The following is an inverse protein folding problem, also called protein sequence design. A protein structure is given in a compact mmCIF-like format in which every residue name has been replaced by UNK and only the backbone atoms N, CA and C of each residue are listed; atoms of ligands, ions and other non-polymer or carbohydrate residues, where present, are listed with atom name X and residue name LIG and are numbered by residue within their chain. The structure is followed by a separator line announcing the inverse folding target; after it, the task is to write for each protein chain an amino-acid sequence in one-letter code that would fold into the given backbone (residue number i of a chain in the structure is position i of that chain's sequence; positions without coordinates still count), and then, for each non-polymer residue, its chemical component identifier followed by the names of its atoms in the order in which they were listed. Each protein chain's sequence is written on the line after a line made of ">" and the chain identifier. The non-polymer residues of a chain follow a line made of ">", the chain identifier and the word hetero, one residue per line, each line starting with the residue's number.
data_IF_770036461186
#
_entry.id   IF_770036461186
#
_cell.length_a   1.000
_cell.length_b   1.000
_cell.length_c   1.000
_cell.angle_alpha   90.00
_cell.angle_beta   90.00
_cell.angle_gamma   90.00
#
_symmetry.space_group_name_H-M   'P 1'
#
loop_
_entity.id
_entity.type
_entity.pdbx_description
1 polymer ?
#
# COMPACT_ATOMS: atom_id res chain seq x y z
N UNK A 1 -2.00 23.74 -3.79
CA UNK A 1 -0.60 23.26 -3.64
C UNK A 1 -0.95 21.92 -3.54
N UNK A 2 -0.53 21.14 -4.39
CA UNK A 2 -0.43 19.29 -4.50
C UNK A 2 -0.10 19.30 -3.12
N UNK A 3 -0.72 17.81 -2.69
CA UNK A 3 -0.15 17.12 -1.64
C UNK A 3 0.79 15.79 -1.76
N UNK A 4 1.02 15.19 -1.07
CA UNK A 4 1.47 13.69 -0.58
C UNK A 4 0.67 13.00 0.55
N UNK A 5 -0.24 12.01 -0.29
CA UNK A 5 -1.57 11.56 0.87
C UNK A 5 -0.54 10.25 0.88
N UNK A 6 -0.88 9.63 2.53
CA UNK A 6 -1.07 8.38 2.75
C UNK A 6 -2.12 7.61 3.41
N UNK A 7 -2.77 6.36 2.09
CA UNK A 7 -4.16 5.71 3.05
C UNK A 7 -3.23 4.52 3.22
N UNK A 8 -3.50 4.13 4.45
CA UNK A 8 -3.03 3.33 5.24
C UNK A 8 -3.74 2.25 6.21
N UNK A 9 -3.91 0.69 6.11
CA UNK A 9 -4.63 0.02 6.48
C UNK A 9 -4.43 -1.25 6.84
N UNK A 10 -5.21 -2.19 7.69
CA UNK A 10 -4.66 -3.95 7.21
C UNK A 10 -5.14 -4.69 5.91
N UNK A 11 -4.68 -5.86 5.79
CA UNK A 11 -4.62 -6.28 4.58
C UNK A 11 -6.30 -6.53 4.61
N UNK A 12 -6.43 -6.53 4.03
CA UNK A 12 -8.67 -7.08 3.22
C UNK A 12 -8.96 -5.89 3.40
N UNK A 13 -8.79 -4.38 3.73
CA UNK A 13 -9.54 -2.75 3.68
C UNK A 13 -10.07 -2.55 2.36
N UNK A 14 -9.78 -2.99 1.25
CA UNK A 14 -10.54 -2.15 -0.13
C UNK A 14 -9.38 -1.66 -0.34
N UNK A 15 -7.63 -1.40 -0.09
CA UNK A 15 -6.47 -0.14 -0.37
C UNK A 15 -6.73 -0.53 -2.04
N UNK A 16 -6.30 -1.42 -2.71
CA UNK A 16 -6.27 -1.73 -4.31
C UNK A 16 -7.58 -1.02 -4.90
N UNK A 17 -8.78 -1.63 -3.94
CA UNK A 17 -10.54 -1.11 -4.71
C UNK A 17 -10.48 0.63 -4.81
N UNK A 18 -10.14 1.05 -3.35
CA UNK A 18 -10.31 2.61 -3.40
C UNK A 18 -9.27 3.57 -4.68
N UNK A 19 -7.83 3.06 -4.62
CA UNK A 19 -7.00 3.63 -5.57
C UNK A 19 -7.69 3.19 -7.66
N UNK A 20 -7.99 2.19 -7.08
CA UNK A 20 -8.52 1.82 -8.70
C UNK A 20 -10.06 2.50 -8.99
N UNK A 21 -10.92 2.94 -7.73
CA UNK A 21 -11.90 3.83 -7.93
C UNK A 21 -11.51 5.24 -7.97
N UNK A 22 -10.46 5.65 -7.27
CA UNK A 22 -9.49 7.20 -7.56
C UNK A 22 -9.45 7.46 -8.99
N UNK A 23 -8.94 6.19 -9.68
CA UNK A 23 -8.37 6.37 -10.97
C UNK A 23 -8.96 6.12 -12.03
N UNK A 24 -10.43 5.62 -11.72
CA UNK A 24 -11.60 5.63 -12.82
C UNK A 24 -11.87 7.04 -12.46
N UNK A 25 -12.20 7.72 -11.23
CA UNK A 25 -12.88 9.18 -11.49
C UNK A 25 -11.93 10.27 -12.19
N UNK A 26 -10.94 9.89 -12.21
CA UNK A 26 -9.84 11.10 -12.56
C UNK A 26 -9.98 10.68 -14.51
N UNK A 27 -9.80 9.31 -15.12
CA UNK A 27 -10.02 8.73 -16.26
C UNK A 27 -11.40 9.07 -16.93
N UNK A 28 -12.54 9.01 -16.27
CA UNK A 28 -13.99 9.84 -16.55
C UNK A 28 -14.05 11.11 -16.87
N UNK A 29 -13.21 12.08 -16.53
CA UNK A 29 -13.41 13.58 -16.13
C UNK A 29 -11.99 13.62 -17.52
N UNK A 30 -11.26 12.65 -18.36
CA UNK A 30 -10.56 12.87 -19.30
C UNK A 30 -9.00 13.03 -18.51
N UNK A 31 -8.74 13.12 -16.86
CA UNK A 31 -7.71 13.49 -16.85
C UNK A 31 -6.66 12.15 -16.93
N UNK A 32 -5.14 12.46 -16.99
CA UNK A 32 -4.40 11.64 -16.88
C UNK A 32 -3.84 11.06 -15.60
N UNK A 33 -3.72 9.74 -15.17
CA UNK A 33 -2.56 9.25 -13.69
C UNK A 33 -1.99 8.04 -14.22
N UNK A 34 -0.87 8.42 -13.23
CA UNK A 34 0.30 6.95 -13.55
C UNK A 34 0.16 5.87 -12.83
N UNK A 35 -0.33 4.79 -12.32
CA UNK A 35 -0.17 3.73 -10.88
C UNK A 35 1.10 2.84 -11.59
N UNK A 36 1.52 2.88 -9.68
CA UNK A 36 2.71 2.35 -9.53
C UNK A 36 2.37 0.93 -9.10
N UNK A 37 2.71 -0.44 -8.89
CA UNK A 37 3.02 -1.31 -7.92
C UNK A 37 4.30 -2.11 -7.56
N UNK A 38 4.55 -2.31 -6.59
CA UNK A 38 6.00 -3.54 -6.23
C UNK A 38 6.35 -4.56 -7.37
N UNK A 39 6.97 -4.42 -7.78
CA UNK A 39 7.33 -5.50 -8.11
C UNK A 39 7.74 -7.15 -7.55
N UNK A 40 7.37 -6.80 -6.13
CA UNK A 40 7.66 -7.94 -5.44
C UNK A 40 6.53 -8.90 -5.55
N UNK A 41 5.40 -8.18 -6.21
CA UNK A 41 3.89 -8.85 -6.44
C UNK A 41 4.19 -9.81 -7.78
N UNK A 42 4.28 -11.10 -7.68
CA UNK A 42 4.66 -11.69 -8.83
C UNK A 42 3.60 -12.37 -9.39
N UNK A 43 2.19 -12.32 -8.05
CA UNK A 43 1.01 -12.54 -9.15
C UNK A 43 -0.06 -12.23 -10.06
N UNK A 44 1.11 -11.62 -11.31
CA UNK A 44 0.61 -11.18 -12.32
C UNK A 44 1.83 -10.37 -13.05
N UNK A 45 1.95 -11.24 -14.42
CA UNK A 45 3.38 -11.15 -15.25
C UNK A 45 3.01 -9.96 -15.71
N UNK A 46 1.95 -8.82 -15.56
CA UNK A 46 2.05 -7.51 -16.42
C UNK A 46 1.88 -7.08 -14.88
N UNK A 47 2.71 -5.73 -14.91
CA UNK A 47 2.51 -4.71 -13.86
C UNK A 47 1.08 -4.24 -13.91
N UNK A 48 0.05 -4.90 -12.54
CA UNK A 48 -1.72 -4.94 -12.54
C UNK A 48 -1.33 -4.53 -11.34
N UNK A 49 -2.50 -3.54 -10.74
CA UNK A 49 -3.26 -3.12 -9.72
C UNK A 49 -4.85 -4.09 -10.07
N UNK A 50 -4.43 -5.37 -9.26
CA UNK A 50 -5.65 -6.29 -9.07
C UNK A 50 -7.07 -6.00 -7.56
N UNK A 51 -7.58 -5.28 -7.63
CA UNK A 51 -8.56 -5.68 -6.59
C UNK A 51 -9.39 -7.06 -6.20
N UNK A 52 -9.86 -7.39 -5.31
CA UNK A 52 -10.31 -8.94 -4.81
C UNK A 52 -12.17 -8.67 -5.69
N UNK A 53 -12.72 -7.26 -5.64
CA UNK A 53 -13.65 -7.45 -6.26
C UNK A 53 -13.51 -7.46 -7.69
N UNK A 54 -12.48 -7.38 -8.05
CA UNK A 54 -12.25 -7.82 -9.78
C UNK A 54 -12.06 -6.69 -10.36
N UNK A 55 -11.92 -5.59 -10.08
CA UNK A 55 -11.58 -4.24 -10.88
C UNK A 55 -9.85 -4.81 -10.75
N UNK A 56 -9.35 -4.29 -11.91
CA UNK A 56 -7.78 -4.32 -12.67
C UNK A 56 -7.59 -3.11 -13.50
N UNK A 57 -6.51 -2.71 -13.47
CA UNK A 57 -5.57 -1.49 -14.28
C UNK A 57 -4.12 -1.77 -14.58
N UNK A 58 -3.82 -1.54 -15.59
CA UNK A 58 -1.98 -1.65 -15.57
C UNK A 58 -1.95 -0.60 -14.85
N UNK A 59 -0.36 -1.21 -14.07
CA UNK A 59 0.51 -0.31 -13.41
C UNK A 59 1.68 -0.43 -14.02
N UNK A 60 2.87 0.94 -13.99
CA UNK A 60 4.16 0.40 -13.68
C UNK A 60 4.71 -0.11 -12.75
N UNK A 61 6.06 -0.85 -12.44
CA UNK A 61 6.35 -1.95 -11.58
C UNK A 61 7.50 -0.90 -11.02
N UNK A 62 7.77 -0.78 -9.35
CA UNK A 62 8.75 -0.18 -8.54
C UNK A 62 9.59 -1.47 -8.07
N UNK A 63 10.79 -1.29 -8.55
CA UNK A 63 11.67 -2.05 -7.14
C UNK A 63 12.79 -0.88 -6.68
N UNK A 64 13.71 -1.63 -5.34
CA UNK A 64 13.98 -0.37 -4.65
C UNK A 64 15.15 0.48 -5.48
N UNK A 65 15.42 0.03 -6.73
CA UNK A 65 16.69 0.46 -7.86
C UNK A 65 15.75 1.75 -8.44
N UNK A 66 14.08 1.86 -8.60
CA UNK A 66 13.42 2.70 -9.54
C UNK A 66 13.91 4.25 -9.27
N UNK A 67 13.75 5.17 -10.00
CA UNK A 67 13.75 6.93 -9.39
C UNK A 67 12.37 7.13 -10.29
N UNK A 68 11.45 6.65 -9.43
CA UNK A 68 10.29 7.36 -9.05
C UNK A 68 10.25 9.02 -9.64
N UNK A 69 10.94 9.57 -9.42
CA UNK A 69 10.90 11.29 -10.07
C UNK A 69 11.16 11.38 -10.80
N UNK A 70 12.30 10.84 -11.59
CA UNK A 70 13.17 10.49 -12.89
C UNK A 70 11.57 9.66 -13.68
N UNK A 71 11.11 8.67 -13.43
CA UNK A 71 10.10 7.89 -14.42
C UNK A 71 8.65 8.79 -14.25
N UNK A 72 8.07 9.53 -13.49
CA UNK A 72 7.11 9.99 -13.56
C UNK A 72 7.32 11.41 -14.17
N UNK A 73 8.43 12.08 -13.97
CA UNK A 73 8.47 13.31 -14.74
C UNK A 73 8.50 13.14 -16.46
N UNK A 74 9.48 11.75 -16.36
CA UNK A 74 9.34 11.43 -18.15
C UNK A 74 7.55 11.13 -18.79
N UNK A 75 7.06 10.99 -18.04
CA UNK A 75 5.56 10.47 -18.39
C UNK A 75 4.82 11.74 -18.35
N UNK A 76 4.90 12.81 -17.40
CA UNK A 76 4.01 14.09 -17.21
C UNK A 76 5.18 15.13 -18.22
N UNK A 77 5.55 14.88 -18.81
CA UNK A 77 6.32 15.62 -19.97
C UNK A 77 6.09 15.14 -21.38
N UNK A 78 5.19 13.74 -21.66
CA UNK A 78 4.75 13.57 -22.63
C UNK A 78 3.34 13.64 -22.70
N UNK A 79 2.62 13.48 -21.21
CA UNK A 79 1.28 13.75 -20.83
C UNK A 79 1.06 14.01 -19.55
N UNK A 80 0.58 15.33 -19.55
CA UNK A 80 0.25 16.23 -18.15
C UNK A 80 -0.44 15.04 -17.22
N UNK A 81 -0.14 14.77 -16.25
CA UNK A 81 -0.41 13.43 -15.02
C UNK A 81 -1.13 14.75 -13.65
N UNK A 82 -2.21 14.19 -13.61
CA UNK A 82 -3.06 14.84 -12.67
C UNK A 82 -2.91 14.26 -11.56
N UNK A 83 -3.13 12.99 -11.88
CA UNK A 83 -2.35 12.34 -9.87
C UNK A 83 -1.24 11.09 -10.10
N UNK A 84 -0.52 10.88 -8.78
CA UNK A 84 0.52 9.29 -9.07
C UNK A 84 -0.47 8.67 -7.85
N UNK A 85 -0.66 7.40 -8.33
CA UNK A 85 -1.23 6.75 -7.19
C UNK A 85 -0.20 5.35 -7.44
N UNK A 86 0.06 5.25 -5.98
CA UNK A 86 0.93 4.02 -6.03
C UNK A 86 0.56 2.65 -4.83
N UNK A 87 0.27 1.59 -5.43
CA UNK A 87 -0.10 0.53 -4.27
C UNK A 87 0.95 -0.42 -4.15
N UNK A 88 0.78 -0.44 -2.93
CA UNK A 88 1.79 -1.35 -1.86
C UNK A 88 2.70 -0.72 -1.78
N UNK A 89 2.57 0.24 -1.42
CA UNK A 89 3.66 1.82 -1.23
C UNK A 89 4.59 1.44 0.13
N UNK A 90 4.24 0.35 1.12
CA UNK A 90 5.04 0.15 1.84
C UNK A 90 6.02 -0.64 1.97
N UNK A 91 6.12 -1.21 0.65
CA UNK A 91 7.81 -1.63 -0.37
C UNK A 91 8.49 -0.44 -0.72
N UNK A 92 8.39 1.43 -0.71
CA UNK A 92 9.36 2.45 -0.90
C UNK A 92 10.23 2.11 0.03
N UNK A 93 11.36 2.55 -0.69
CA UNK A 93 12.47 2.78 0.40
C UNK A 93 11.99 4.34 0.45
N UNK A 94 12.46 4.76 1.62
CA UNK A 94 12.47 6.46 2.31
C UNK A 94 12.59 6.95 0.83
N UNK A 95 13.77 6.93 0.40
CA UNK A 95 14.81 7.94 -0.73
C UNK A 95 13.57 8.34 -1.77
N UNK A 96 13.01 7.16 -2.35
CA UNK A 96 11.20 7.06 -3.45
C UNK A 96 10.14 7.57 -2.52
N UNK A 97 10.05 7.36 -1.29
CA UNK A 97 9.04 8.66 -0.55
C UNK A 97 9.50 10.09 -0.92
N UNK A 98 10.67 10.28 -0.46
CA UNK A 98 11.23 11.93 -0.45
C UNK A 98 10.79 12.65 -1.99
N UNK A 99 10.98 11.67 -2.97
CA UNK A 99 11.45 11.55 -4.46
C UNK A 99 9.44 11.88 -4.90
N UNK A 100 8.09 10.84 -4.18
CA UNK A 100 7.64 11.09 -4.37
C UNK A 100 6.40 12.51 -3.72
N UNK A 101 7.55 12.77 -2.51
CA UNK A 101 7.36 14.38 -2.14
C UNK A 101 7.57 15.45 -2.87
N UNK A 102 8.86 15.24 -3.49
CA UNK A 102 9.03 16.53 -4.73
C UNK A 102 8.12 16.59 -5.67
N UNK A 103 7.10 15.65 -6.12
CA UNK A 103 6.90 15.62 -7.42
C UNK A 103 5.31 16.79 -6.73
N UNK A 104 4.94 16.45 -5.33
CA UNK A 104 3.98 17.02 -4.84
C UNK A 104 4.43 18.91 -4.85
N UNK A 105 5.42 19.05 -3.94
CA UNK A 105 5.81 20.38 -3.93
C UNK A 105 6.54 21.06 -4.34
N UNK A 106 7.14 20.65 -5.80
CA UNK A 106 7.98 21.15 -6.48
C UNK A 106 7.54 20.86 -8.17
N UNK A 107 6.66 20.04 -8.46
CA UNK A 107 5.60 19.97 -9.69
C UNK A 107 4.50 20.10 -9.66
N UNK A 108 3.67 19.95 -8.48
CA UNK A 108 2.47 20.62 -8.23
C UNK A 108 1.46 19.44 -8.88
N UNK A 109 1.91 18.18 -8.65
CA UNK A 109 1.58 16.40 -8.88
C UNK A 109 0.85 16.03 -7.82
N UNK A 110 -0.32 15.77 -7.28
CA UNK A 110 -0.64 14.94 -6.02
C UNK A 110 -0.05 13.57 -6.11
N UNK A 111 -0.11 13.09 -5.05
CA UNK A 111 0.09 12.02 -4.80
C UNK A 111 -0.25 10.79 -3.56
N UNK A 112 -0.86 9.93 -4.23
CA UNK A 112 -1.44 9.25 -2.94
C UNK A 112 -1.18 7.87 -3.00
N UNK A 113 -0.48 7.03 -1.85
CA UNK A 113 0.39 6.27 -1.55
C UNK A 113 -0.48 5.50 -0.69
N UNK A 114 -0.82 3.80 -1.10
CA UNK A 114 -1.74 3.00 -0.62
C UNK A 114 -0.82 2.01 0.01
N UNK A 115 -0.80 1.69 1.33
CA UNK A 115 0.07 0.40 2.00
C UNK A 115 -0.28 0.38 3.44
N UNK A 116 0.23 -0.92 3.27
CA UNK A 116 0.14 -1.54 4.99
C UNK A 116 0.72 -0.68 5.90
N UNK A 117 0.14 -0.37 6.78
CA UNK A 117 1.20 0.23 8.41
C UNK A 117 2.30 -0.83 9.00
N UNK A 118 1.88 -1.54 9.26
CA UNK A 118 2.82 -2.74 9.81
C UNK A 118 2.85 -4.32 9.54
N UNK A 119 3.64 -4.89 9.49
CA UNK A 119 4.11 -6.11 8.83
C UNK A 119 3.24 -7.35 10.16
N UNK A 120 2.84 -8.44 10.28
CA UNK A 120 2.42 -9.20 10.88
C UNK A 120 2.81 -9.71 12.86
N UNK A 121 4.72 -9.16 12.85
CA UNK A 121 5.36 -8.61 14.03
C UNK A 121 4.64 -7.46 14.51
N UNK A 122 4.29 -6.64 14.14
CA UNK A 122 3.68 -4.95 14.42
C UNK A 122 4.76 -4.17 13.99
N UNK A 123 5.21 -4.61 13.48
CA UNK A 123 6.60 -3.42 13.09
C UNK A 123 6.41 -2.85 12.13
N UNK A 124 7.09 -1.50 11.87
CA UNK A 124 6.59 -0.46 10.46
C UNK A 124 7.71 -1.39 9.63
N UNK A 125 6.88 -1.12 8.19
CA UNK A 125 7.86 -1.32 6.88
C UNK A 125 8.51 -0.22 7.02
N UNK A 126 9.75 -0.09 6.28
CA UNK A 126 10.19 1.08 5.94
C UNK A 126 9.66 2.39 5.25
N UNK A 127 8.70 1.59 3.87
CA UNK A 127 7.95 2.62 3.44
C UNK A 127 6.82 3.41 3.72
N UNK A 128 6.11 2.29 4.88
CA UNK A 128 5.29 3.53 5.82
C UNK A 128 5.42 4.08 6.87
N UNK A 129 6.93 3.90 7.44
CA UNK A 129 7.22 4.95 8.42
C UNK A 129 7.68 5.91 7.88
N UNK A 130 8.53 6.30 6.58
CA UNK A 130 8.77 7.55 6.06
C UNK A 130 7.65 7.41 5.58
N UNK A 131 6.46 7.28 5.22
CA UNK A 131 5.19 7.99 4.62
C UNK A 131 3.98 8.63 6.03
N UNK A 132 4.29 8.10 7.60
CA UNK A 132 3.74 8.10 8.34
C UNK A 132 4.90 9.11 8.63
N UNK A 133 5.68 9.43 8.54
CA UNK A 133 6.27 10.94 8.86
C UNK A 133 6.62 12.23 8.17
N UNK A 134 6.20 12.04 6.41
CA UNK A 134 6.49 13.08 6.14
C UNK A 134 5.03 13.02 5.21
N UNK A 135 4.19 12.24 4.75
CA UNK A 135 2.70 12.85 4.02
C UNK A 135 1.81 14.15 4.71
N UNK A 136 1.10 14.93 3.98
CA UNK A 136 0.72 16.01 4.56
C UNK A 136 -0.60 15.16 5.02
N UNK A 137 -1.45 14.42 4.38
CA UNK A 137 -2.16 14.03 4.75
C UNK A 137 -2.44 12.36 5.09
N UNK A 138 -2.63 11.43 6.32
CA UNK A 138 -2.87 10.55 7.15
C UNK A 138 -4.47 9.57 6.66
N UNK A 139 -4.65 9.12 6.21
CA UNK A 139 -5.96 8.35 6.30
C UNK A 139 -5.92 7.10 5.99
N UNK A 140 -6.75 6.47 7.50
CA UNK A 140 -6.94 4.98 7.53
C UNK A 140 -8.23 4.65 6.94
N UNK A 141 -8.09 3.57 6.25
CA UNK A 141 -9.47 2.80 5.56
C UNK A 141 -9.50 2.08 6.81
N UNK A 142 -10.71 1.33 6.81
CA UNK A 142 -11.22 0.67 7.77
C UNK A 142 -11.34 -0.86 7.53
N UNK A 143 -11.04 -1.67 8.18
CA UNK A 143 -10.86 -3.24 7.84
C UNK A 143 -12.10 -3.55 9.27
N UNK A 144 -12.22 -4.74 9.22
CA UNK A 144 -13.52 -5.19 10.39
C UNK A 144 -12.66 -6.68 10.70
N UNK A 145 -12.61 -6.50 11.99
CA UNK A 145 -12.21 -7.41 13.05
C UNK A 145 -13.30 -8.65 13.29
N UNK A 146 -13.10 -9.55 13.25
CA UNK A 146 -14.30 -10.61 13.83
C UNK A 146 -15.12 -10.66 14.72
N UNK A 147 -14.68 -9.66 15.79
CA UNK A 147 -15.73 -9.04 17.01
C UNK A 147 -16.11 -7.95 16.49
N UNK A 148 -16.06 -7.80 14.57
CA UNK A 148 -17.12 -6.36 14.02
C UNK A 148 -16.32 -5.42 14.90
N UNK A 149 -14.81 -5.33 15.33
CA UNK A 149 -14.15 -3.93 16.05
C UNK A 149 -13.47 -3.62 14.41
N UNK A 150 -12.69 -2.63 14.61
CA UNK A 150 -11.95 -1.88 13.51
C UNK A 150 -10.75 -3.25 13.73
N UNK A 151 -10.22 -3.30 12.65
CA UNK A 151 -9.09 -4.95 12.16
C UNK A 151 -8.03 -3.57 11.98
N UNK A 152 -6.77 -3.20 12.64
CA UNK A 152 -5.75 -2.56 12.64
C UNK A 152 -4.29 -3.29 12.89
N UNK A 153 -4.32 -4.50 12.61
CA UNK A 153 -3.26 -5.32 12.48
C UNK A 153 -3.41 -7.03 11.66
N UNK A 154 -2.29 -6.84 11.37
CA UNK A 154 -1.90 -8.19 10.39
C UNK A 154 -1.38 -9.13 11.41
N UNK A 155 -2.66 -10.60 11.52
CA UNK A 155 -1.44 -11.61 12.33
C UNK A 155 -1.45 -12.56 10.77
N UNK A 156 0.18 -12.96 10.85
CA UNK A 156 0.28 -14.12 10.10
C UNK A 156 -0.06 -15.52 11.01
N UNK A 157 -0.62 -16.69 10.14
CA UNK A 157 -1.14 -17.74 10.49
C UNK A 157 -0.37 -18.99 10.17
N UNK A 158 0.10 -20.13 10.32
CA UNK A 158 0.37 -21.05 10.05
C UNK A 158 -0.74 -22.20 9.43
N UNK A 159 -0.49 -23.20 8.80
CA UNK A 159 -1.86 -24.08 7.85
C UNK A 159 -2.76 -24.95 9.65
N UNK A 160 -2.28 -24.55 10.27
CA UNK A 160 -3.01 -24.84 11.83
C UNK A 160 -4.03 -23.76 12.20
N UNK A 161 -3.94 -22.39 12.00
CA UNK A 161 -4.25 -20.98 12.13
C UNK A 161 -4.00 -20.87 13.16
N UNK A 162 -2.47 -21.37 13.85
CA UNK A 162 -1.90 -20.68 15.10
C UNK A 162 -0.95 -19.40 14.38
N UNK A 163 -0.81 -18.59 15.13
CA UNK A 163 0.02 -16.98 15.01
C UNK A 163 1.76 -17.65 14.39
N UNK A 164 2.37 -17.34 13.79
CA UNK A 164 3.63 -16.98 13.59
C UNK A 164 4.06 -15.68 14.29
N UNK A 165 5.07 -16.25 15.15
CA UNK A 165 5.42 -15.19 15.16
C UNK A 165 7.06 -15.05 15.20
N UNK A 166 7.59 -15.34 14.16
CA UNK A 166 9.12 -15.31 13.49
C UNK A 166 9.53 -15.27 11.97
N UNK A 167 9.76 -14.58 11.30
CA UNK A 167 10.20 -14.49 9.75
C UNK A 167 10.68 -13.64 9.09
N UNK A 168 10.37 -14.17 7.83
CA UNK A 168 10.96 -12.70 6.98
C UNK A 168 9.48 -11.88 7.06
N UNK A 169 10.00 -10.58 7.14
CA UNK A 169 8.55 -9.24 6.67
C UNK A 169 7.94 -9.72 6.09
N UNK A 170 8.38 -10.39 4.65
CA UNK A 170 7.63 -10.21 3.56
C UNK A 170 7.46 -11.46 3.40
N UNK A 171 6.68 -12.78 3.06
CA UNK A 171 6.71 -13.87 2.35
C UNK A 171 5.78 -13.52 1.26
N UNK A 172 6.52 -14.11 0.05
CA UNK A 172 5.51 -14.87 -1.39
C UNK A 172 4.40 -15.47 -1.25
N UNK A 173 3.59 -15.24 -1.05
CA UNK A 173 2.48 -16.37 -1.04
C UNK A 173 1.24 -15.93 0.15
N UNK A 174 0.26 -16.53 -1.00
CA UNK A 174 -1.18 -16.08 -0.37
C UNK A 174 -2.01 -15.26 0.84
N UNK A 175 -2.33 -14.31 0.53
CA UNK A 175 -3.58 -13.89 1.34
C UNK A 175 -3.88 -14.94 2.37
N UNK A 176 -4.41 -15.97 2.70
CA UNK A 176 -4.79 -16.77 3.10
C UNK A 176 -3.80 -17.34 4.58
N UNK A 177 -3.02 -16.86 4.56
CA UNK A 177 -2.22 -16.93 5.67
C UNK A 177 -1.86 -15.33 6.86
N UNK A 178 -2.87 -14.78 6.62
CA UNK A 178 -2.97 -13.50 7.38
C UNK A 178 -4.52 -13.01 7.05
N UNK A 179 -4.68 -12.86 8.54
CA UNK A 179 -5.67 -12.31 9.26
C UNK A 179 -5.89 -10.73 10.30
N UNK A 180 -6.99 -10.01 9.65
CA UNK A 180 -7.12 -8.75 9.70
C UNK A 180 -7.14 -8.68 11.37
N UNK A 181 -7.30 -8.21 12.37
CA UNK A 181 -7.54 -8.37 13.56
C UNK A 181 -7.36 -7.16 14.29
N UNK A 182 -8.46 -6.41 15.13
CA UNK A 182 -8.40 -5.58 16.40
C UNK A 182 -6.76 -5.78 17.13
N UNK A 183 -6.03 -4.63 17.52
CA UNK A 183 -5.31 -5.23 18.33
C UNK A 183 -5.26 -6.42 19.63
N UNK A 184 -6.57 -6.02 20.31
CA UNK A 184 -6.62 -6.95 21.28
C UNK A 184 -6.78 -8.43 20.77
N UNK A 185 -7.57 -8.89 19.45
CA UNK A 185 -7.33 -10.27 19.37
C UNK A 185 -5.84 -10.26 18.81
N UNK A 186 -5.09 -9.56 18.21
CA UNK A 186 -3.93 -10.12 17.82
C UNK A 186 -2.82 -9.92 18.95
N UNK A 187 -3.14 -9.57 20.23
CA UNK A 187 -2.18 -9.63 21.36
C UNK A 187 -2.47 -11.22 22.41
N UNK A 188 -3.81 -11.58 22.06
CA UNK A 188 -4.46 -12.63 22.86
C UNK A 188 -4.13 -13.56 21.79
N UNK A 189 -3.48 -13.69 20.48
CA UNK A 189 -3.44 -14.51 19.28
C UNK A 189 -1.85 -14.71 19.43
N UNK A 190 -0.92 -13.51 19.66
CA UNK A 190 0.58 -13.92 19.07
C UNK A 190 0.86 -14.71 20.96
N UNK A 191 -0.16 -14.36 22.22
CA UNK A 191 0.06 -14.48 23.74
C UNK A 191 -0.07 -16.35 23.28
N UNK A 192 -0.93 -16.65 22.92
CA UNK A 192 -1.46 -17.94 23.12
C UNK A 192 -0.27 -18.76 21.99
N UNK A 193 0.47 -18.39 21.25
CA UNK A 193 1.12 -18.95 20.76
C UNK A 193 3.20 -19.28 21.19
N UNK A 194 3.08 -18.27 22.65
CA UNK A 194 4.15 -18.55 23.43
C UNK A 194 4.33 -19.02 24.44
N UNK A 195 3.23 -20.00 24.58
CA UNK A 195 3.14 -20.60 25.55
C UNK A 195 2.29 -21.84 25.05
#
# INVERSE_FOLDING_TARGET
>A
MAKLYFYYASMNAGKSTTLLQADFNYRERGMHTMLWTAALDDRYDVGAITSRIGLQADAHKFSPETDMFTAVMAEHRASPLACVLVDEAQFLTREQVLQLARLADEENIPVVCYGLRTDFAAELFPGSAALLGIADSLVELKGVCECGRKATMNLRVDASGRAVLAGKQTEVGGNDRYVALCRKHFMQARNAARG
#
